data_IF_734490204062
#
_entry.id   IF_734490204062
#
_cell.length_a   1.000
_cell.length_b   1.000
_cell.length_c   1.000
_cell.angle_alpha   90.00
_cell.angle_beta   90.00
_cell.angle_gamma   90.00
#
_symmetry.space_group_name_H-M   'P 1'
#
loop_
_entity.id
_entity.type
_entity.pdbx_description
1 polymer ?
#
# COMPACT_ATOMS: atom_id res chain seq x y z
N UNK A 1 20.54 3.23 -25.50
CA UNK A 1 19.42 2.63 -24.75
C UNK A 1 19.38 3.17 -23.85
N UNK A 2 17.82 3.86 -23.73
CA UNK A 2 17.46 5.04 -23.16
C UNK A 2 17.40 5.36 -21.78
N UNK A 3 17.52 6.86 -21.44
CA UNK A 3 17.46 7.04 -20.39
C UNK A 3 15.52 6.92 -19.29
N UNK A 4 14.68 6.72 -20.47
CA UNK A 4 12.76 6.26 -19.96
C UNK A 4 12.88 5.53 -19.54
N UNK A 5 13.95 4.44 -19.54
CA UNK A 5 13.24 3.06 -19.03
C UNK A 5 12.93 2.82 -18.02
N UNK A 6 13.96 3.54 -17.03
CA UNK A 6 14.20 3.26 -15.44
C UNK A 6 13.39 4.19 -14.82
N UNK A 7 12.80 5.20 -15.29
CA UNK A 7 11.39 5.83 -14.21
C UNK A 7 10.51 5.18 -15.13
N UNK A 8 9.83 4.66 -16.06
CA UNK A 8 8.76 3.41 -16.33
C UNK A 8 8.57 2.00 -15.56
N UNK A 9 9.30 1.94 -15.15
CA UNK A 9 9.36 0.71 -14.26
C UNK A 9 9.71 0.92 -12.43
N UNK A 10 10.22 1.94 -12.13
CA UNK A 10 9.47 2.75 -11.11
C UNK A 10 8.09 3.25 -10.30
N UNK A 11 7.77 3.77 -11.68
CA UNK A 11 6.38 4.36 -11.49
C UNK A 11 5.24 3.63 -11.93
N UNK A 12 5.20 2.88 -13.06
CA UNK A 12 4.10 1.67 -13.49
C UNK A 12 3.17 1.13 -12.13
N UNK A 13 4.25 0.50 -11.46
CA UNK A 13 3.87 -0.64 -10.05
C UNK A 13 3.19 0.36 -9.06
N UNK A 14 3.87 1.21 -8.75
CA UNK A 14 3.24 2.34 -7.86
C UNK A 14 2.09 3.04 -8.27
N UNK A 15 1.51 3.09 -9.48
CA UNK A 15 0.42 3.68 -9.75
C UNK A 15 -0.69 2.70 -9.93
N UNK A 16 -0.67 1.52 -10.57
CA UNK A 16 -1.12 0.27 -10.24
C UNK A 16 -1.84 -0.23 -8.81
N UNK A 17 -1.01 -0.21 -7.59
CA UNK A 17 -0.92 -0.04 -6.46
C UNK A 17 -1.98 1.10 -5.63
N UNK A 18 -0.99 2.23 -6.53
CA UNK A 18 -1.97 3.13 -5.77
C UNK A 18 -3.39 3.19 -6.37
N UNK A 19 -4.07 2.95 -7.67
CA UNK A 19 -5.19 3.03 -8.30
C UNK A 19 -5.85 1.68 -7.34
N UNK A 20 -5.62 0.70 -7.11
CA UNK A 20 -5.79 -0.69 -6.46
C UNK A 20 -6.22 -0.20 -5.18
N UNK A 21 -5.58 0.79 -4.01
CA UNK A 21 -5.64 0.95 -3.19
C UNK A 21 -6.90 2.03 -2.95
N UNK A 22 -6.53 2.72 -3.92
CA UNK A 22 -8.30 3.79 -4.38
C UNK A 22 -9.31 3.39 -4.24
N UNK A 23 -9.63 2.36 -5.21
CA UNK A 23 -10.54 1.52 -5.26
C UNK A 23 -10.90 0.62 -4.20
N UNK A 24 -9.95 0.44 -3.20
CA UNK A 24 -10.79 -0.05 -1.89
C UNK A 24 -10.70 0.74 -0.65
N UNK A 25 -10.44 1.83 -0.86
CA UNK A 25 -10.80 3.15 0.00
C UNK A 25 -12.07 3.42 0.02
N UNK A 26 -12.32 3.86 -1.58
CA UNK A 26 -13.54 4.08 -2.34
C UNK A 26 -14.78 3.08 -1.59
N UNK A 27 -14.66 1.88 -2.08
CA UNK A 27 -15.54 0.50 -1.25
C UNK A 27 -15.86 0.79 -0.24
N UNK A 28 -14.87 0.71 1.23
CA UNK A 28 -15.30 1.24 2.20
C UNK A 28 -15.45 2.31 2.59
N UNK A 29 -15.22 3.51 1.58
CA UNK A 29 -16.15 4.86 2.13
C UNK A 29 -17.69 5.08 2.11
N UNK A 30 -17.81 4.42 0.90
CA UNK A 30 -19.38 3.79 0.19
C UNK A 30 -20.25 2.85 0.94
N UNK A 31 -19.46 2.18 1.96
CA UNK A 31 -19.78 0.99 3.03
C UNK A 31 -20.19 1.87 4.41
N UNK A 32 -19.28 2.47 4.76
CA UNK A 32 -19.06 3.34 5.89
C UNK A 32 -20.23 4.86 5.06
N UNK A 33 -21.07 5.46 4.70
CA UNK A 33 -21.59 6.53 4.14
C UNK A 33 -23.28 5.69 4.26
N UNK A 34 -22.83 4.19 3.63
CA UNK A 34 -24.79 3.56 3.62
C UNK A 34 -24.99 3.03 5.47
N UNK A 35 -24.26 2.59 6.12
CA UNK A 35 -24.66 2.12 7.54
C UNK A 35 -23.26 2.96 8.58
N UNK A 36 -24.02 3.70 9.64
CA UNK A 36 -23.18 4.05 10.06
C UNK A 36 -22.38 3.36 11.58
N UNK A 37 -22.81 2.27 11.20
CA UNK A 37 -22.38 0.69 11.70
C UNK A 37 -22.28 0.02 10.96
N UNK A 38 -20.26 -0.39 10.82
CA UNK A 38 -20.18 -1.00 9.34
C UNK A 38 -20.31 -2.94 10.02
N UNK A 39 -21.38 -3.29 9.61
CA UNK A 39 -21.46 -5.04 10.45
C UNK A 39 -20.23 -5.85 9.83
N UNK A 40 -19.86 -5.63 8.60
CA UNK A 40 -18.71 -6.79 7.64
C UNK A 40 -18.13 -5.71 6.32
N UNK A 41 -16.54 -6.36 6.56
CA UNK A 41 -15.69 -5.85 5.69
C UNK A 41 -15.12 -6.69 4.64
N UNK A 42 -15.21 -7.94 5.59
CA UNK A 42 -14.75 -9.36 5.19
C UNK A 42 -14.81 -9.62 3.50
N UNK A 43 -15.52 -8.70 3.11
CA UNK A 43 -15.85 -9.12 1.50
C UNK A 43 -15.25 -8.41 0.48
N UNK A 44 -15.16 -7.09 0.89
CA UNK A 44 -14.62 -6.04 0.38
C UNK A 44 -12.75 -6.31 0.33
N UNK A 45 -12.49 -7.06 1.77
CA UNK A 45 -11.10 -7.21 1.92
C UNK A 45 -10.63 -7.85 1.67
N UNK A 46 -11.27 -9.29 0.94
CA UNK A 46 -11.38 -10.80 0.25
C UNK A 46 -10.88 -10.44 -1.29
N UNK A 47 -11.96 -9.46 -1.56
CA UNK A 47 -12.29 -9.18 -3.40
C UNK A 47 -10.76 -8.63 -3.21
N UNK A 48 -10.37 -7.50 -2.70
CA UNK A 48 -9.13 -6.66 -3.05
C UNK A 48 -7.57 -7.13 -2.98
N UNK A 49 -7.85 -8.42 -1.62
CA UNK A 49 -6.61 -9.43 -1.61
C UNK A 49 -6.46 -9.85 -2.87
N UNK A 50 -7.26 -10.90 -3.26
CA UNK A 50 -7.28 -11.68 -4.66
C UNK A 50 -6.89 -10.63 -6.03
N UNK A 51 -7.28 -9.28 -5.93
CA UNK A 51 -7.23 -9.13 -7.20
C UNK A 51 -6.32 -7.83 -7.33
N UNK A 52 -6.06 -7.20 -6.63
CA UNK A 52 -4.79 -5.82 -6.13
C UNK A 52 -3.69 -5.86 -5.17
N UNK A 53 -3.08 -7.02 -4.93
CA UNK A 53 -1.98 -7.54 -4.28
C UNK A 53 -1.02 -8.09 -5.04
N UNK A 54 -1.25 -8.66 -6.20
CA UNK A 54 -0.13 -8.60 -6.89
C UNK A 54 1.31 -7.18 -7.28
N UNK A 55 0.78 -6.49 -7.63
CA UNK A 55 1.54 -4.56 -7.63
C UNK A 55 2.58 -5.01 -6.72
N UNK A 56 1.46 -5.02 -5.24
CA UNK A 56 2.18 -4.93 -3.83
C UNK A 56 3.77 -5.84 -3.97
N UNK A 57 3.26 -7.31 -3.83
CA UNK A 57 4.27 -7.91 -4.07
C UNK A 57 5.71 -7.77 -4.99
N UNK A 58 5.57 -7.39 -5.89
CA UNK A 58 6.29 -7.02 -7.21
C UNK A 58 7.27 -5.55 -6.44
N UNK A 59 6.07 -4.72 -5.84
CA UNK A 59 7.08 -3.49 -5.63
C UNK A 59 7.93 -3.75 -4.67
N UNK A 60 7.26 -4.30 -3.57
CA UNK A 60 8.07 -4.86 -2.30
C UNK A 60 8.97 -5.35 -3.17
N UNK A 61 9.28 -6.94 -3.37
CA UNK A 61 10.79 -7.38 -4.03
C UNK A 61 11.67 -6.33 -4.75
N UNK A 62 10.74 -5.23 -5.30
CA UNK A 62 12.11 -4.31 -6.13
C UNK A 62 12.52 -3.41 -4.88
N UNK A 63 12.13 -3.05 -4.00
CA UNK A 63 11.90 -1.73 -3.08
C UNK A 63 12.96 -1.88 -2.34
N UNK A 64 14.12 -2.54 -1.93
CA UNK A 64 15.51 -2.68 -1.68
C UNK A 64 16.33 -2.02 -2.88
N UNK A 65 15.94 -2.29 -4.42
CA UNK A 65 16.60 -1.91 -5.67
C UNK A 65 16.49 -0.28 -5.96
N UNK A 66 14.91 -0.24 -6.00
CA UNK A 66 14.78 1.02 -5.98
C UNK A 66 15.31 2.21 -4.46
N UNK A 67 15.48 1.69 -3.25
CA UNK A 67 16.32 2.06 -1.94
C UNK A 67 17.85 2.56 -2.56
N UNK A 68 18.11 1.57 -2.81
CA UNK A 68 19.89 1.53 -3.54
C UNK A 68 19.66 2.42 -4.57
N UNK A 69 18.80 2.76 -5.39
CA UNK A 69 19.12 3.36 -7.10
C UNK A 69 18.80 4.60 -6.50
N UNK A 70 18.23 5.46 -5.58
CA UNK A 70 17.54 6.23 -4.96
C UNK A 70 18.88 7.33 -4.36
N UNK A 71 19.74 6.19 -3.16
CA UNK A 71 20.55 6.56 -2.32
C UNK A 71 21.93 6.56 -3.92
N UNK A 72 22.22 5.81 -4.97
CA UNK A 72 23.20 6.33 -5.48
C UNK A 72 22.73 7.78 -6.32
N UNK A 73 21.53 7.73 -6.81
CA UNK A 73 21.25 9.19 -7.35
C UNK A 73 21.23 10.27 -6.81
N UNK A 74 21.13 9.91 -5.38
CA UNK A 74 21.55 11.64 -4.54
C UNK A 74 23.00 11.47 -4.08
N UNK A 75 23.74 10.87 -3.91
CA UNK A 75 25.00 10.39 -4.12
C UNK A 75 25.72 11.18 -5.69
N UNK A 76 25.03 10.81 -6.60
CA UNK A 76 25.90 10.92 -8.09
C UNK A 76 25.30 12.20 -8.75
N UNK A 77 24.29 12.53 -8.10
CA UNK A 77 23.49 14.06 -8.65
C UNK A 77 23.36 14.98 -7.61
N UNK A 78 24.17 15.64 -7.55
CA UNK A 78 23.97 16.94 -6.92
C UNK A 78 22.51 17.88 -7.06
N UNK A 79 22.13 17.96 -8.51
CA UNK A 79 21.42 18.53 -8.83
C UNK A 79 19.78 17.83 -8.06
N UNK A 80 19.96 16.23 -8.47
CA UNK A 80 18.80 15.58 -7.72
C UNK A 80 18.54 15.64 -6.32
N UNK A 81 19.66 16.09 -5.78
CA UNK A 81 20.13 15.77 -4.36
C UNK A 81 18.85 17.28 -3.77
N UNK A 82 19.20 18.49 -4.39
CA UNK A 82 18.55 20.13 -4.01
C UNK A 82 17.35 19.61 -4.39
N UNK A 83 16.72 19.25 -5.46
CA UNK A 83 15.84 18.65 -5.89
C UNK A 83 14.67 18.25 -5.13
N UNK A 84 15.62 16.97 -4.43
CA UNK A 84 14.77 16.08 -3.26
C UNK A 84 14.85 17.06 -2.09
N UNK A 85 15.64 17.51 -1.66
CA UNK A 85 15.53 18.49 -0.40
C UNK A 85 14.49 19.25 -0.58
N UNK A 86 14.36 19.92 -1.46
CA UNK A 86 13.50 20.95 -1.81
C UNK A 86 11.82 20.32 -2.01
N UNK A 87 11.81 19.17 -2.28
CA UNK A 87 10.63 18.60 -2.54
C UNK A 87 10.45 17.82 -0.92
N UNK A 88 11.23 17.35 0.08
CA UNK A 88 11.20 17.11 1.86
C UNK A 88 10.86 18.39 2.65
N UNK A 89 11.61 19.57 1.72
CA UNK A 89 10.91 20.46 2.74
C UNK A 89 9.20 21.66 2.31
N UNK A 90 8.56 20.09 1.68
CA UNK A 90 7.42 20.87 1.36
C UNK A 90 6.73 20.71 2.86
N UNK A 91 5.46 21.48 3.04
CA UNK A 91 4.77 21.22 4.31
C UNK A 91 4.06 19.84 4.09
N UNK A 92 3.51 19.63 2.84
CA UNK A 92 3.17 18.12 2.59
C UNK A 92 3.80 17.46 2.68
N UNK A 93 5.10 17.25 3.04
CA UNK A 93 5.66 16.04 3.02
C UNK A 93 6.24 15.77 4.39
N UNK A 94 6.04 17.14 4.86
CA UNK A 94 6.22 16.72 6.77
C UNK A 94 7.59 16.92 7.00
N UNK A 95 8.87 17.03 6.31
CA UNK A 95 10.02 16.52 6.61
C UNK A 95 10.46 15.45 6.57
N UNK A 96 9.64 14.67 5.71
CA UNK A 96 10.19 13.44 5.94
C UNK A 96 10.97 13.11 4.61
N UNK A 97 11.49 12.17 4.83
CA UNK A 97 12.69 11.68 3.72
C UNK A 97 11.86 10.74 2.62
N UNK A 98 12.38 10.86 0.42
CA UNK A 98 11.37 10.72 0.17
C UNK A 98 11.47 8.50 0.26
N UNK A 99 12.36 7.90 0.95
CA UNK A 99 12.25 7.00 1.57
C UNK A 99 11.21 6.59 2.42
N UNK A 100 10.64 7.26 3.07
CA UNK A 100 10.01 6.87 3.58
C UNK A 100 8.25 7.22 3.13
N UNK A 101 8.14 7.46 2.11
CA UNK A 101 6.78 7.59 0.98
C UNK A 101 6.94 6.14 0.22
N UNK A 102 8.17 5.76 0.04
CA UNK A 102 8.43 4.92 -0.74
C UNK A 102 8.47 3.69 -0.34
N UNK A 103 8.65 3.39 1.38
CA UNK A 103 8.51 2.42 2.20
C UNK A 103 6.69 2.21 2.25
N UNK A 104 5.37 3.14 2.03
CA UNK A 104 4.29 3.24 2.65
C UNK A 104 3.31 2.25 2.10
N UNK A 105 3.55 1.75 0.88
CA UNK A 105 2.99 0.38 0.36
C UNK A 105 3.58 -0.82 0.85
N UNK A 106 4.55 -1.05 1.61
CA UNK A 106 4.85 -2.35 2.41
C UNK A 106 4.58 -2.07 3.60
N UNK A 107 4.52 -1.02 4.31
CA UNK A 107 4.13 -1.10 5.67
C UNK A 107 2.15 -1.13 5.27
N UNK A 108 1.69 -0.70 4.42
CA UNK A 108 0.28 -0.94 3.99
C UNK A 108 -0.05 -2.57 4.57
N UNK A 109 0.87 -3.30 3.15
CA UNK A 109 0.59 -4.72 2.78
C UNK A 109 0.46 -5.45 4.53
N UNK A 110 1.65 -4.85 5.03
CA UNK A 110 1.86 -5.76 6.11
C UNK A 110 0.51 -5.48 7.57
N UNK A 111 0.19 -4.11 7.68
CA UNK A 111 -0.58 -3.64 8.58
C UNK A 111 -2.48 -4.53 7.97
N UNK A 112 -2.95 -4.56 6.60
CA UNK A 112 -3.76 -5.47 6.91
C UNK A 112 -3.84 -6.71 7.21
N UNK A 113 -3.16 -7.66 7.57
CA UNK A 113 -3.75 -8.95 7.94
C UNK A 113 -3.99 -8.31 9.63
N UNK A 114 -2.88 -8.10 10.34
CA UNK A 114 -3.01 -7.63 11.53
C UNK A 114 -4.52 -6.89 11.98
N UNK A 115 -4.94 -5.91 11.27
CA UNK A 115 -5.97 -5.55 11.27
C UNK A 115 -7.01 -6.23 11.09
N UNK A 116 -6.75 -6.78 10.45
CA UNK A 116 -8.01 -8.40 9.75
C UNK A 116 -8.24 -9.42 11.03
N UNK A 117 -6.99 -9.61 11.67
CA UNK A 117 -7.04 -10.55 12.74
C UNK A 117 -7.44 -9.37 13.87
N UNK A 118 -7.16 -8.69 14.18
CA UNK A 118 -8.26 -7.95 15.16
C UNK A 118 -9.33 -7.72 15.07
N UNK A 119 -10.21 -7.69 13.92
CA UNK A 119 -11.73 -7.72 13.75
C UNK A 119 -11.92 -9.34 14.00
N UNK A 120 -11.07 -10.10 13.51
CA UNK A 120 -11.85 -11.64 13.67
C UNK A 120 -11.72 -12.04 15.15
N UNK A 121 -10.46 -11.68 16.01
CA UNK A 121 -10.93 -11.32 17.22
C UNK A 121 -11.91 -11.34 18.19
N UNK A 122 -12.68 -9.69 17.75
CA UNK A 122 -13.41 -9.12 18.12
C UNK A 122 -15.11 -9.62 17.57
N UNK A 123 -15.17 -10.25 16.33
CA UNK A 123 -16.05 -11.11 15.94
C UNK A 123 -16.62 -12.29 16.58
N UNK A 124 -17.83 -12.44 16.87
CA UNK A 124 -18.18 -13.69 17.26
C UNK A 124 -17.99 -15.41 16.47
N UNK A 125 -17.16 -16.03 17.28
CA UNK A 125 -16.90 -17.13 16.39
C UNK A 125 -18.01 -17.95 15.90
N UNK A 126 -19.19 -18.48 16.19
CA UNK A 126 -20.13 -18.86 15.73
C UNK A 126 -20.99 -17.95 14.40
N UNK A 127 -20.26 -17.13 14.12
CA UNK A 127 -21.31 -16.59 13.09
C UNK A 127 -20.87 -16.92 11.76
N UNK A 128 -21.33 -16.64 10.33
CA UNK A 128 -20.82 -16.31 9.14
C UNK A 128 -19.45 -15.70 9.01
N UNK A 129 -19.69 -14.32 9.88
CA UNK A 129 -18.73 -13.04 9.73
C UNK A 129 -17.50 -13.78 9.98
N UNK A 130 -17.47 -14.52 11.46
CA UNK A 130 -15.92 -15.35 11.56
C UNK A 130 -15.55 -15.75 10.59
N UNK A 131 -16.46 -16.67 9.87
CA UNK A 131 -15.96 -17.71 8.93
C UNK A 131 -15.24 -16.53 7.21
N UNK A 132 -15.93 -15.39 7.08
CA UNK A 132 -15.76 -14.59 6.17
C UNK A 132 -14.59 -13.62 6.73
N UNK A 133 -14.50 -12.91 8.25
CA UNK A 133 -13.03 -12.37 8.26
C UNK A 133 -11.81 -13.67 8.43
N UNK A 134 -11.97 -14.80 8.50
CA UNK A 134 -11.16 -15.62 8.56
C UNK A 134 -10.74 -16.26 7.21
N UNK A 135 -11.43 -16.11 6.27
CA UNK A 135 -10.89 -16.17 4.47
C UNK A 135 -10.14 -15.06 4.24
N UNK A 136 -11.20 -13.75 4.75
CA UNK A 136 -10.29 -12.51 4.37
C UNK A 136 -9.10 -12.09 4.60
N UNK A 137 -8.52 -12.96 6.17
CA UNK A 137 -7.34 -12.71 6.70
C UNK A 137 -6.11 -13.51 5.97
N UNK A 138 -7.04 -15.00 5.95
CA UNK A 138 -6.06 -15.85 4.62
C UNK A 138 -5.84 -15.01 3.29
N UNK A 139 -6.30 -14.54 2.92
CA UNK A 139 -6.17 -13.59 1.60
C UNK A 139 -5.41 -12.97 1.66
N UNK A 140 -4.94 -12.04 2.88
CA UNK A 140 -4.38 -11.03 3.14
C UNK A 140 -3.18 -10.93 3.54
N UNK A 141 -2.83 -12.51 3.61
CA UNK A 141 -1.46 -13.19 4.66
C UNK A 141 -1.01 -13.88 3.92
N UNK A 142 -0.95 -14.12 2.49
CA UNK A 142 -0.22 -14.79 1.34
C UNK A 142 1.03 -13.85 1.48
#
# INVERSE_FOLDING_TARGET
MTKTEHHSSLSSNITDAHTGQQKFFKELEERHQQSIAIDDISDIVCKHAQSNFDPYVTYCSNEVYQQRTLQRLVSKNPVFKEVLTRIEGHPDCRNLPMISFLILPMQRITRLPLLMDTICQKTPKDSARYEACKRALQAVSK
#
